data_IF_185187888664
#
_entry.id   IF_185187888664
#
_cell.length_a   1.000
_cell.length_b   1.000
_cell.length_c   1.000
_cell.angle_alpha   90.00
_cell.angle_beta   90.00
_cell.angle_gamma   90.00
#
_symmetry.space_group_name_H-M   'P 1'
#
loop_
_entity.id
_entity.type
_entity.pdbx_description
1 polymer ?
#
# COMPACT_ATOMS: atom_id res chain seq x y z
N UNK A 1 -17.15 1.49 -8.08
CA UNK A 1 -16.73 1.23 -7.10
C UNK A 1 -16.36 2.32 -5.71
N UNK A 2 -16.46 3.19 -5.91
CA UNK A 2 -16.58 4.23 -4.63
C UNK A 2 -17.63 4.08 -3.71
N UNK A 3 -19.15 3.54 -4.04
CA UNK A 3 -19.67 2.84 -2.86
C UNK A 3 -19.53 1.77 -2.42
N UNK A 4 -18.83 0.51 -2.51
CA UNK A 4 -18.38 -0.22 -2.28
C UNK A 4 -17.11 -0.56 -1.32
N UNK A 5 -16.01 0.32 -1.75
CA UNK A 5 -14.60 -0.12 -1.26
C UNK A 5 -14.13 1.15 -0.57
N UNK A 6 -15.04 2.38 -1.03
CA UNK A 6 -14.64 3.24 0.27
C UNK A 6 -13.63 4.34 -0.86
N UNK A 7 -13.55 4.02 -1.90
CA UNK A 7 -12.29 4.43 -2.85
C UNK A 7 -12.64 6.21 -3.47
N UNK A 8 -11.63 7.19 -3.24
CA UNK A 8 -11.95 8.50 -3.54
C UNK A 8 -12.68 8.25 -4.75
N UNK A 9 -13.45 8.86 -5.60
CA UNK A 9 -13.75 9.02 -7.06
C UNK A 9 -14.01 7.64 -7.26
N UNK A 10 -14.24 6.54 -6.66
CA UNK A 10 -13.83 5.10 -7.29
C UNK A 10 -12.80 4.57 -7.90
N UNK A 11 -11.83 5.56 -7.87
CA UNK A 11 -10.48 4.90 -8.81
C UNK A 11 -10.26 3.40 -8.58
N UNK A 12 -9.53 2.57 -9.17
CA UNK A 12 -9.14 1.21 -9.30
C UNK A 12 -7.39 1.22 -9.71
N UNK A 13 -7.01 0.66 -9.43
CA UNK A 13 -5.56 0.66 -9.36
C UNK A 13 -4.43 0.84 -8.82
N UNK A 14 -4.72 1.49 -7.07
CA UNK A 14 -3.98 2.28 -6.67
C UNK A 14 -3.87 3.22 -7.02
N UNK A 15 -2.33 4.15 -6.93
CA UNK A 15 -1.70 5.69 -6.72
C UNK A 15 -1.46 5.33 -8.02
N UNK A 16 -1.79 6.14 -9.17
CA UNK A 16 -1.25 6.38 -10.54
C UNK A 16 0.06 6.67 -10.31
N UNK A 17 0.51 5.51 -11.45
CA UNK A 17 2.41 5.89 -11.28
C UNK A 17 2.95 6.48 -12.29
N UNK A 18 3.37 7.39 -11.48
CA UNK A 18 4.76 8.77 -12.18
C UNK A 18 5.79 9.04 -11.52
N UNK A 19 6.35 9.31 -12.32
CA UNK A 19 7.93 9.14 -12.15
C UNK A 19 8.11 9.52 -10.38
N UNK A 20 7.70 10.73 -9.78
CA UNK A 20 7.48 11.02 -8.27
C UNK A 20 6.86 10.02 -7.33
N UNK A 21 6.17 9.25 -8.09
CA UNK A 21 5.64 7.75 -7.20
C UNK A 21 5.44 6.29 -7.15
N UNK A 22 6.24 6.30 -8.51
CA UNK A 22 6.66 4.98 -8.64
C UNK A 22 7.19 4.27 -8.24
N UNK A 23 7.73 2.77 -7.86
CA UNK A 23 8.44 1.97 -7.37
C UNK A 23 8.92 2.39 -6.10
N UNK A 24 10.27 2.54 -5.95
CA UNK A 24 10.85 3.22 -4.23
C UNK A 24 10.25 4.45 -3.86
N UNK A 25 9.63 5.26 -4.85
CA UNK A 25 8.95 6.51 -4.47
C UNK A 25 7.67 6.04 -4.38
N UNK A 26 6.67 4.93 -3.92
CA UNK A 26 5.86 4.52 -3.91
C UNK A 26 5.09 4.60 -2.58
N UNK A 27 4.12 5.26 -2.34
CA UNK A 27 3.76 5.15 -0.60
C UNK A 27 3.96 3.96 0.56
N UNK A 28 4.39 4.25 1.41
CA UNK A 28 5.11 3.12 2.22
C UNK A 28 3.98 2.52 3.65
N UNK A 29 4.52 0.91 3.40
CA UNK A 29 3.34 0.27 4.23
C UNK A 29 3.57 0.86 6.19
N UNK A 30 4.61 1.46 6.21
CA UNK A 30 4.95 2.11 7.65
C UNK A 30 4.24 3.39 7.37
N UNK A 31 3.80 3.52 8.95
CA UNK A 31 3.17 5.58 8.83
C UNK A 31 4.08 5.62 10.26
N UNK A 32 4.53 7.09 10.16
CA UNK A 32 5.06 7.95 11.15
C UNK A 32 3.72 7.38 12.22
N UNK A 33 2.99 6.79 12.85
CA UNK A 33 2.18 6.65 13.76
C UNK A 33 2.90 5.26 14.29
N UNK A 34 3.39 5.23 15.83
CA UNK A 34 3.47 3.81 15.65
C UNK A 34 2.27 3.09 15.97
N UNK A 35 2.65 1.57 15.96
CA UNK A 35 1.50 0.24 15.34
C UNK A 35 0.84 0.93 14.51
N UNK A 36 0.43 2.01 13.63
CA UNK A 36 0.11 1.66 12.22
C UNK A 36 0.83 1.54 11.03
N UNK A 37 -0.10 0.57 10.44
CA UNK A 37 0.66 0.39 8.87
C UNK A 37 -0.70 0.26 8.00
N UNK A 38 0.13 0.47 6.74
CA UNK A 38 -1.13 0.54 5.76
C UNK A 38 -0.35 -0.67 4.70
N UNK A 39 -1.88 -0.97 3.76
CA UNK A 39 -1.61 -1.85 2.67
C UNK A 39 -2.62 -1.99 2.09
N UNK A 40 -2.60 -2.59 0.80
CA UNK A 40 -3.21 -2.47 -0.56
C UNK A 40 -2.70 -1.80 -1.77
N UNK A 41 -3.56 -1.76 -2.35
CA UNK A 41 -2.96 -1.43 -4.25
C UNK A 41 -2.32 -0.28 -4.43
N UNK A 42 -2.45 1.03 -3.21
CA UNK A 42 -2.48 2.13 -2.54
C UNK A 42 -0.77 2.17 -2.32
N UNK A 43 -0.29 1.35 -1.61
CA UNK A 43 1.15 0.77 -0.92
C UNK A 43 1.70 0.60 -1.93
N UNK A 44 3.25 0.19 -1.83
CA UNK A 44 4.45 -0.02 -2.41
C UNK A 44 4.23 -1.91 -2.10
N UNK A 45 4.67 -2.70 -3.01
CA UNK A 45 4.51 -2.59 -3.68
C UNK A 45 3.88 -2.95 -5.00
N UNK A 46 2.28 -2.38 -4.30
CA UNK A 46 1.16 -2.32 -5.32
C UNK A 46 1.02 -2.34 -6.52
N UNK A 47 -0.66 -2.18 -6.77
CA UNK A 47 -1.24 -2.59 -8.20
C UNK A 47 -1.78 -4.01 -8.00
N UNK A 48 -2.96 -4.10 -8.59
CA UNK A 48 -3.38 -5.46 -8.67
C UNK A 48 -3.52 -6.49 -7.83
N UNK A 49 -4.17 -7.78 -8.29
CA UNK A 49 -4.12 -8.73 -7.18
C UNK A 49 -2.88 -9.45 -6.75
N UNK A 50 -1.44 -9.66 -7.07
CA UNK A 50 -0.31 -9.76 -7.08
C UNK A 50 0.38 -9.12 -5.90
N UNK A 51 0.57 -7.26 -6.64
CA UNK A 51 1.24 -5.98 -5.60
C UNK A 51 0.18 -5.89 -4.47
N UNK A 52 -1.00 -6.08 -4.82
CA UNK A 52 -1.89 -6.34 -2.62
C UNK A 52 -1.11 -7.19 -1.97
N UNK A 53 -0.92 -8.27 -2.88
CA UNK A 53 -0.42 -9.63 -1.31
C UNK A 53 0.89 -8.90 -0.97
N UNK A 54 1.79 -8.77 -2.46
CA UNK A 54 2.99 -8.44 -1.92
C UNK A 54 3.32 -7.31 -0.43
N UNK A 55 2.20 -6.42 -0.98
CA UNK A 55 1.90 -5.35 -0.24
C UNK A 55 2.01 -6.11 1.27
N UNK A 56 0.90 -6.45 1.68
CA UNK A 56 0.67 -6.93 2.85
C UNK A 56 1.72 -8.06 3.31
N UNK A 57 2.50 -9.06 2.29
CA UNK A 57 3.57 -9.65 2.75
C UNK A 57 4.58 -8.49 3.22
N UNK A 58 5.14 -7.70 2.31
CA UNK A 58 5.92 -6.22 2.92
C UNK A 58 5.54 -5.88 4.22
N UNK A 59 4.59 -5.46 4.85
CA UNK A 59 4.18 -4.58 6.19
C UNK A 59 4.16 -5.88 7.53
N UNK A 60 3.95 -6.93 6.55
CA UNK A 60 3.97 -8.23 8.15
C UNK A 60 5.55 -8.51 8.42
N UNK A 61 6.17 -8.68 7.13
CA UNK A 61 7.55 -9.08 7.44
C UNK A 61 8.25 -7.51 8.72
N UNK A 62 7.73 -6.14 8.05
CA UNK A 62 8.26 -4.71 8.77
C UNK A 62 7.60 -4.83 10.15
N UNK A 63 6.99 -5.46 10.43
CA UNK A 63 6.11 -5.64 11.62
C UNK A 63 7.18 -6.47 12.40
N UNK A 64 7.18 -7.74 12.00
CA UNK A 64 7.90 -8.79 12.63
C UNK A 64 8.93 -8.18 12.83
N UNK A 65 10.00 -7.68 11.80
CA UNK A 65 11.11 -6.89 12.58
C UNK A 65 10.98 -6.01 13.64
N UNK A 66 10.05 -5.03 13.34
CA UNK A 66 10.02 -4.07 14.35
C UNK A 66 9.82 -4.30 15.55
N UNK A 67 8.61 -5.41 16.20
CA UNK A 67 9.05 -6.00 17.05
C UNK A 67 10.06 -7.31 17.76
N UNK A 68 10.88 -7.99 17.14
CA UNK A 68 12.03 -8.13 17.67
C UNK A 68 12.47 -7.56 18.25
#
# INVERSE_FOLDING_TARGET
>A
FARYTARDRGVVGGIGQRVPTFGPFGFANRTPIQGLWLVGDSTHPGEGTAGVSYSALTAVRQIEVATR
#
